data_IF_163544618904
#
_entry.id   IF_163544618904
#
_cell.length_a   1.000
_cell.length_b   1.000
_cell.length_c   1.000
_cell.angle_alpha   90.00
_cell.angle_beta   90.00
_cell.angle_gamma   90.00
#
_symmetry.space_group_name_H-M   'P 1'
#
loop_
_entity.id
_entity.type
_entity.pdbx_description
1 polymer ?
#
# COMPACT_ATOMS: atom_id res chain seq x y z
N UNK A 1 7.96 -17.36 25.51
CA UNK A 1 7.33 -16.89 24.25
C UNK A 1 6.32 -18.18 23.68
N UNK A 2 5.05 -16.93 23.81
CA UNK A 2 3.87 -18.02 23.24
C UNK A 2 4.52 -19.39 21.45
N UNK A 3 3.78 -20.26 22.02
CA UNK A 3 3.55 -21.26 20.83
C UNK A 3 3.25 -21.07 19.57
N UNK A 4 3.79 -20.89 18.43
CA UNK A 4 3.05 -20.23 17.53
C UNK A 4 3.14 -21.17 15.58
N UNK A 5 2.46 -21.78 15.34
CA UNK A 5 2.03 -21.94 14.09
C UNK A 5 1.98 -21.11 13.16
N UNK A 6 2.43 -21.08 11.85
CA UNK A 6 2.20 -20.53 10.48
C UNK A 6 1.83 -21.32 9.74
N UNK A 7 0.19 -20.87 9.31
CA UNK A 7 -0.23 -21.35 7.81
C UNK A 7 0.21 -21.16 6.84
N UNK A 8 0.86 -21.37 6.18
CA UNK A 8 0.91 -21.40 4.41
C UNK A 8 2.89 -21.32 4.37
N UNK A 9 3.37 -21.85 3.58
CA UNK A 9 4.67 -21.31 3.31
C UNK A 9 5.19 -21.33 2.23
N UNK A 10 4.43 -20.05 1.76
CA UNK A 10 4.26 -19.37 0.94
C UNK A 10 5.41 -17.71 0.80
N UNK A 11 5.42 -16.95 0.10
CA UNK A 11 5.55 -15.48 0.45
C UNK A 11 4.86 -15.08 1.10
N UNK A 12 3.59 -14.94 1.37
CA UNK A 12 2.88 -14.40 2.87
C UNK A 12 3.65 -15.09 3.91
N UNK A 13 4.23 -16.29 4.20
CA UNK A 13 4.09 -17.18 5.42
C UNK A 13 5.44 -16.98 5.91
N UNK A 14 6.28 -16.69 4.52
CA UNK A 14 7.51 -16.21 4.98
C UNK A 14 7.99 -15.13 5.39
N UNK A 15 6.94 -14.10 4.88
CA UNK A 15 6.61 -12.40 5.36
C UNK A 15 6.29 -12.76 6.93
N UNK A 16 5.66 -13.30 7.21
CA UNK A 16 4.89 -13.36 8.57
C UNK A 16 5.48 -14.18 9.66
N UNK A 17 6.84 -15.12 8.91
CA UNK A 17 8.01 -15.54 9.70
C UNK A 17 8.66 -14.30 10.23
N UNK A 18 9.25 -13.69 9.21
CA UNK A 18 10.11 -12.92 9.72
C UNK A 18 9.81 -11.49 10.49
N UNK A 19 8.38 -11.34 10.42
CA UNK A 19 7.43 -9.99 11.36
C UNK A 19 7.66 -10.69 12.92
N UNK A 20 7.32 -12.24 13.09
CA UNK A 20 7.13 -12.53 13.80
C UNK A 20 7.88 -13.55 15.12
N UNK A 21 8.86 -14.33 14.04
CA UNK A 21 10.40 -14.51 14.61
C UNK A 21 10.81 -13.91 16.26
N UNK A 22 10.68 -12.81 16.42
CA UNK A 22 11.42 -12.21 17.82
C UNK A 22 10.57 -11.76 18.65
N UNK A 23 9.03 -12.46 18.10
CA UNK A 23 7.41 -11.79 19.40
C UNK A 23 7.35 -13.45 19.42
N UNK A 24 7.32 -14.38 18.66
CA UNK A 24 6.39 -15.72 19.39
C UNK A 24 7.83 -16.93 18.71
N UNK A 25 7.62 -17.89 19.24
CA UNK A 25 8.46 -19.24 19.27
C UNK A 25 7.79 -19.88 17.92
N UNK A 26 8.04 -20.00 16.77
CA UNK A 26 7.20 -20.23 15.77
C UNK A 26 7.82 -21.86 15.86
N UNK A 27 6.96 -22.82 15.99
CA UNK A 27 7.63 -23.87 16.32
C UNK A 27 6.90 -25.08 14.71
N UNK A 28 5.99 -24.67 13.85
CA UNK A 28 5.99 -25.34 12.71
C UNK A 28 5.49 -23.85 11.62
N UNK A 29 5.78 -24.90 10.22
CA UNK A 29 4.60 -24.42 9.14
C UNK A 29 3.64 -25.11 9.09
N UNK A 30 2.14 -24.98 8.42
CA UNK A 30 1.59 -25.87 8.04
C UNK A 30 1.00 -25.52 6.67
N UNK A 31 0.77 -26.57 5.55
CA UNK A 31 0.40 -26.30 4.20
C UNK A 31 -0.49 -27.24 4.27
N UNK A 32 -1.76 -27.26 3.27
CA UNK A 32 -2.39 -28.45 2.06
C UNK A 32 -1.29 -28.96 1.30
N UNK A 33 -0.60 -28.42 0.91
CA UNK A 33 0.09 -29.48 -0.27
C UNK A 33 1.13 -30.30 0.79
N UNK A 34 0.98 -31.38 0.22
CA UNK A 34 1.67 -32.94 0.75
C UNK A 34 3.18 -32.37 0.13
N UNK A 35 3.36 -31.99 -0.40
CA UNK A 35 4.86 -31.88 -1.25
C UNK A 35 5.46 -31.29 -0.07
N UNK A 36 5.09 -30.90 0.13
CA UNK A 36 6.00 -29.68 1.24
C UNK A 36 6.24 -30.52 2.75
N UNK A 37 5.26 -31.45 3.23
CA UNK A 37 4.95 -32.13 4.69
C UNK A 37 6.73 -32.81 4.92
N UNK A 38 7.00 -32.60 6.12
CA UNK A 38 8.60 -33.08 6.21
C UNK A 38 9.78 -31.60 5.67
N UNK A 39 9.43 -30.94 4.91
CA UNK A 39 10.16 -29.66 4.24
C UNK A 39 10.93 -28.89 5.49
N UNK A 40 11.96 -28.62 5.57
CA UNK A 40 12.26 -27.33 6.43
C UNK A 40 12.26 -26.18 5.43
N UNK A 41 11.54 -25.59 6.16
CA UNK A 41 11.29 -24.25 5.41
C UNK A 41 12.10 -22.52 5.59
N UNK A 42 12.31 -22.83 6.54
CA UNK A 42 13.35 -21.60 7.39
C UNK A 42 13.77 -22.29 8.31
N UNK A 43 15.03 -21.79 8.93
CA UNK A 43 15.93 -21.67 10.20
C UNK A 43 15.38 -23.06 10.72
N UNK A 44 15.33 -24.27 10.48
CA UNK A 44 15.18 -25.65 10.61
C UNK A 44 13.30 -25.93 11.11
N UNK A 45 12.93 -25.23 10.91
CA UNK A 45 11.39 -24.96 10.87
C UNK A 45 11.15 -25.91 9.79
N UNK A 46 9.99 -27.08 10.39
CA UNK A 46 9.69 -27.90 9.38
C UNK A 46 7.98 -27.67 8.65
N UNK A 47 7.39 -28.04 7.80
CA UNK A 47 6.33 -27.84 6.91
C UNK A 47 5.32 -29.66 7.97
N UNK A 48 4.24 -29.51 8.32
CA UNK A 48 3.48 -30.42 9.22
C UNK A 48 2.44 -30.48 8.21
N UNK A 49 2.09 -31.96 8.00
CA UNK A 49 0.43 -31.69 8.01
C UNK A 49 -0.48 -31.19 8.68
N UNK A 50 -2.12 -30.43 8.11
CA UNK A 50 -2.62 -29.81 9.01
C UNK A 50 -3.39 -30.92 10.27
N UNK A 51 -3.32 -32.13 9.72
CA UNK A 51 -3.92 -33.21 10.66
C UNK A 51 -3.57 -33.19 11.51
N UNK A 52 -1.55 -33.12 11.79
CA UNK A 52 -0.70 -32.72 13.05
C UNK A 52 -1.09 -31.74 14.11
N UNK A 53 -2.04 -30.55 13.41
CA UNK A 53 -2.56 -29.36 14.70
C UNK A 53 -3.30 -30.09 15.77
N UNK A 54 -3.62 -31.28 15.78
CA UNK A 54 -4.60 -31.98 17.01
C UNK A 54 -3.48 -32.78 18.14
N UNK A 55 -2.41 -32.70 17.61
CA UNK A 55 -1.59 -33.47 18.52
C UNK A 55 -0.91 -32.70 18.85
N UNK A 56 -0.23 -31.30 18.62
CA UNK A 56 0.22 -30.12 18.60
C UNK A 56 -0.45 -28.71 19.91
N UNK A 57 0.90 -28.87 20.58
CA UNK A 57 0.30 -28.21 21.87
C UNK A 57 0.86 -26.42 21.03
N UNK A 58 0.12 -25.90 20.67
CA UNK A 58 0.44 -24.68 20.08
C UNK A 58 -0.63 -23.44 21.41
N UNK A 59 -0.28 -21.93 20.65
CA UNK A 59 -0.80 -21.00 21.69
C UNK A 59 -2.06 -20.23 20.64
N UNK A 60 -1.41 -20.37 19.20
CA UNK A 60 -1.72 -19.27 18.45
C UNK A 60 -1.59 -20.03 16.94
N UNK A 61 -2.49 -20.06 15.95
CA UNK A 61 -2.26 -19.82 14.29
C UNK A 61 -2.04 -18.41 13.58
N UNK A 62 -0.82 -18.05 13.17
CA UNK A 62 -0.82 -17.02 12.22
C UNK A 62 -1.26 -17.37 10.55
N UNK A 63 -2.12 -17.28 10.00
CA UNK A 63 -2.90 -17.46 8.29
C UNK A 63 -1.78 -16.29 7.73
N UNK A 64 -0.75 -17.32 7.29
CA UNK A 64 0.39 -16.85 6.21
C UNK A 64 0.06 -16.97 4.60
N UNK A 65 -1.21 -17.11 4.21
CA UNK A 65 -1.62 -17.24 3.04
C UNK A 65 -2.65 -16.63 2.59
N UNK A 66 -2.97 -16.52 1.25
CA UNK A 66 -3.63 -15.44 -0.11
C UNK A 66 -5.32 -16.28 0.62
N UNK A 67 -5.70 -17.27 0.55
CA UNK A 67 -6.55 -18.30 1.05
C UNK A 67 -7.13 -18.34 2.53
N UNK A 68 -7.51 -17.12 2.80
CA UNK A 68 -7.84 -16.47 4.43
C UNK A 68 -8.80 -17.40 4.62
N UNK A 69 -10.17 -17.23 3.89
CA UNK A 69 -11.45 -17.90 4.36
C UNK A 69 -11.50 -19.46 4.02
N UNK A 70 -10.86 -19.83 3.21
CA UNK A 70 -10.40 -21.43 3.16
C UNK A 70 -10.15 -22.13 4.35
N UNK A 71 -8.67 -21.58 4.62
CA UNK A 71 -7.91 -22.34 5.47
C UNK A 71 -8.51 -21.98 7.02
N UNK A 72 -9.16 -20.36 7.05
CA UNK A 72 -10.36 -20.54 8.46
C UNK A 72 -11.15 -21.69 8.56
N UNK A 73 -11.94 -21.83 7.85
CA UNK A 73 -12.62 -22.70 7.44
C UNK A 73 -12.70 -23.92 7.78
N UNK A 74 -11.20 -24.76 7.50
CA UNK A 74 -10.72 -25.90 7.28
C UNK A 74 -10.47 -25.90 9.21
N UNK A 75 -9.94 -25.23 9.42
CA UNK A 75 -9.24 -24.97 10.88
C UNK A 75 -10.77 -25.06 11.69
N UNK A 76 -11.54 -24.17 12.04
CA UNK A 76 -12.70 -24.26 13.01
C UNK A 76 -13.69 -26.02 12.47
N UNK A 77 -13.63 -26.37 11.20
CA UNK A 77 -13.87 -28.06 11.00
C UNK A 77 -12.72 -28.91 11.77
N UNK A 78 -11.98 -28.47 11.97
CA UNK A 78 -10.76 -29.28 12.72
C UNK A 78 -10.80 -28.95 14.26
N UNK A 79 -11.98 -28.37 14.71
CA UNK A 79 -12.29 -28.15 16.20
C UNK A 79 -10.72 -27.19 16.79
N UNK A 80 -10.75 -26.09 15.97
CA UNK A 80 -9.33 -25.08 16.39
C UNK A 80 -10.54 -23.99 16.86
N UNK A 81 -10.42 -23.05 17.74
CA UNK A 81 -11.34 -22.48 17.66
C UNK A 81 -10.91 -20.93 17.60
N UNK A 82 -11.93 -19.85 17.08
CA UNK A 82 -11.59 -18.79 15.97
C UNK A 82 -10.59 -17.64 16.93
N UNK A 83 -11.05 -17.89 18.20
CA UNK A 83 -9.92 -17.43 18.85
C UNK A 83 -8.78 -17.28 19.11
N UNK A 84 -8.08 -18.59 18.92
CA UNK A 84 -6.69 -19.14 18.25
C UNK A 84 -6.08 -18.56 17.10
N UNK A 85 -7.17 -17.87 16.12
CA UNK A 85 -6.61 -17.87 15.02
C UNK A 85 -6.31 -15.89 14.85
N UNK A 86 -5.13 -15.74 14.68
CA UNK A 86 -4.59 -14.54 13.93
C UNK A 86 -4.48 -14.34 12.51
N UNK A 87 -5.25 -13.67 12.09
CA UNK A 87 -5.46 -13.61 10.92
C UNK A 87 -4.43 -12.32 10.55
N UNK A 88 -2.78 -12.57 9.76
CA UNK A 88 -2.03 -11.94 9.08
C UNK A 88 -2.25 -11.96 7.53
N UNK A 89 -2.94 -12.94 7.21
CA UNK A 89 -3.55 -12.64 5.66
C UNK A 89 -3.69 -10.92 5.18
N UNK A 90 -3.28 -10.75 3.98
CA UNK A 90 -3.21 -9.50 3.42
C UNK A 90 -5.03 -8.90 3.77
N UNK A 91 -4.83 -7.81 4.61
CA UNK A 91 -5.77 -7.43 4.44
C UNK A 91 -5.79 -6.30 2.60
N UNK A 92 -6.70 -6.68 2.75
CA UNK A 92 -7.27 -6.12 0.82
C UNK A 92 -6.63 -4.49 1.34
N UNK A 93 -4.97 -3.90 1.15
CA UNK A 93 -4.61 -2.82 1.21
C UNK A 93 -5.27 -2.16 0.25
N UNK A 94 -5.92 -2.42 -0.64
CA UNK A 94 -6.62 -1.35 -1.29
C UNK A 94 -7.92 -1.02 -0.69
N UNK A 95 -8.81 -2.57 -0.22
CA UNK A 95 -9.89 -1.87 0.74
C UNK A 95 -9.66 -1.54 2.04
N UNK A 96 -8.48 -1.25 2.73
CA UNK A 96 -8.23 -0.27 3.98
C UNK A 96 -7.88 0.71 3.05
N UNK A 97 -6.77 1.30 2.43
CA UNK A 97 -7.23 2.43 1.85
C UNK A 97 -8.34 3.30 1.31
N UNK A 98 -9.35 2.64 0.45
CA UNK A 98 -10.14 3.15 0.09
C UNK A 98 -11.56 3.26 1.52
N UNK A 99 -11.80 2.84 1.77
CA UNK A 99 -12.27 2.63 3.69
C UNK A 99 -11.28 3.84 4.40
N UNK A 100 -10.55 4.36 4.36
CA UNK A 100 -9.51 5.26 4.96
C UNK A 100 -10.00 6.45 4.17
N UNK A 101 -10.37 6.42 2.99
CA UNK A 101 -10.26 7.91 2.15
C UNK A 101 -11.93 8.22 2.58
N UNK A 102 -12.74 6.69 2.25
CA UNK A 102 -14.03 7.39 2.88
C UNK A 102 -14.19 7.98 3.72
N UNK A 103 -13.83 7.77 4.93
CA UNK A 103 -13.69 8.52 6.51
C UNK A 103 -13.27 9.56 6.05
N UNK A 104 -11.62 9.62 5.72
CA UNK A 104 -11.25 10.96 5.55
C UNK A 104 -12.22 12.12 4.88
N UNK A 105 -12.44 12.00 3.83
CA UNK A 105 -13.48 12.58 2.61
C UNK A 105 -14.83 13.00 4.04
N UNK A 106 -15.48 12.06 4.84
CA UNK A 106 -16.72 12.52 5.52
C UNK A 106 -16.02 13.61 6.38
N UNK A 107 -15.35 13.55 7.08
CA UNK A 107 -14.33 14.60 8.02
C UNK A 107 -14.23 15.62 7.22
N UNK A 108 -13.65 15.72 6.10
CA UNK A 108 -13.31 16.99 5.42
C UNK A 108 -14.77 17.63 5.16
N UNK A 109 -15.83 17.23 4.82
CA UNK A 109 -16.72 17.79 4.03
C UNK A 109 -17.70 18.33 5.80
N UNK A 110 -17.46 17.62 6.66
CA UNK A 110 -18.07 17.84 7.93
C UNK A 110 -17.71 19.16 8.13
N UNK A 111 -15.90 19.23 8.10
CA UNK A 111 -15.74 20.20 8.97
C UNK A 111 -15.39 21.09 7.76
N UNK A 112 -15.95 21.12 6.76
CA UNK A 112 -15.77 22.36 5.45
C UNK A 112 -14.46 22.73 5.17
N UNK A 113 -13.52 21.27 5.30
CA UNK A 113 -11.97 22.17 4.55
C UNK A 113 -12.02 22.42 3.34
N UNK A 114 -11.24 23.28 2.90
CA UNK A 114 -11.53 23.78 1.15
C UNK A 114 -10.24 23.00 0.68
N UNK A 115 -10.30 22.96 -0.36
CA UNK A 115 -8.85 22.66 -1.48
C UNK A 115 -9.71 21.53 -1.92
N UNK A 116 -8.28 20.98 -3.14
CA UNK A 116 -8.80 20.52 -4.43
C UNK A 116 -8.27 18.88 -3.66
N UNK A 117 -8.30 17.84 -4.73
CA UNK A 117 -8.04 16.58 -4.65
C UNK A 117 -6.82 16.15 -5.49
N UNK A 118 -6.08 15.52 -5.34
CA UNK A 118 -5.19 15.07 -6.66
C UNK A 118 -4.51 13.62 -6.40
N UNK A 119 -3.81 12.53 -7.47
CA UNK A 119 -2.97 11.57 -7.36
C UNK A 119 -2.03 12.17 -8.33
N UNK A 120 -1.03 11.87 -8.50
CA UNK A 120 0.26 12.09 -8.52
C UNK A 120 0.93 10.32 -9.30
N UNK A 121 0.62 9.72 -10.36
CA UNK A 121 1.07 8.63 -10.65
C UNK A 121 -0.40 7.97 -10.43
N UNK A 122 -1.04 7.74 -11.23
CA UNK A 122 -3.03 7.66 -11.67
C UNK A 122 -3.03 6.42 -12.14
N UNK A 123 -1.83 6.13 -13.59
CA UNK A 123 -1.93 4.73 -14.30
C UNK A 123 -3.41 4.64 -14.92
N UNK A 124 -4.14 3.66 -14.62
CA UNK A 124 -5.75 3.36 -15.12
C UNK A 124 -6.70 3.61 -14.10
N UNK A 125 -6.23 4.83 -13.15
CA UNK A 125 -7.39 5.76 -12.24
C UNK A 125 -8.09 4.37 -11.45
N UNK A 126 -7.63 3.36 -11.02
CA UNK A 126 -8.09 2.77 -9.97
C UNK A 126 -8.25 3.23 -8.71
N UNK A 127 -7.50 4.01 -8.05
CA UNK A 127 -7.76 4.93 -6.79
C UNK A 127 -7.90 6.24 -7.18
N UNK A 128 -7.80 6.78 -8.25
CA UNK A 128 -8.54 8.09 -8.44
C UNK A 128 -9.78 8.11 -8.80
N UNK A 129 -10.37 6.82 -9.18
CA UNK A 129 -11.98 6.89 -9.27
C UNK A 129 -12.70 7.08 -7.86
N UNK A 130 -12.04 6.75 -7.01
CA UNK A 130 -12.52 6.51 -5.50
C UNK A 130 -12.15 8.08 -4.71
N UNK A 131 -11.27 8.55 -5.61
CA UNK A 131 -10.85 9.96 -4.84
C UNK A 131 -11.95 10.97 -5.69
N UNK A 132 -12.41 10.88 -6.78
CA UNK A 132 -13.18 11.12 -7.39
C UNK A 132 -14.62 11.45 -6.34
N UNK A 133 -15.11 9.91 -6.78
CA UNK A 133 -16.41 9.47 -6.03
C UNK A 133 -17.05 10.23 -4.54
N UNK A 134 -15.49 10.16 -3.50
CA UNK A 134 -15.46 10.59 -1.98
C UNK A 134 -15.64 11.84 -2.18
N UNK A 135 -14.87 12.53 -2.79
CA UNK A 135 -14.41 14.28 -3.05
C UNK A 135 -15.26 14.46 -4.30
N UNK A 136 -16.42 14.38 -4.70
CA UNK A 136 -17.42 14.83 -5.60
C UNK A 136 -17.80 16.27 -5.34
N UNK A 137 -17.10 17.17 -4.59
CA UNK A 137 -17.50 18.28 -4.73
C UNK A 137 -16.39 19.56 -4.90
N UNK A 138 -15.66 18.89 -5.30
CA UNK A 138 -14.29 19.79 -5.81
C UNK A 138 -13.33 19.38 -7.03
N UNK A 139 -12.11 20.22 -7.43
CA UNK A 139 -11.69 19.75 -8.45
C UNK A 139 -10.66 18.34 -7.98
N UNK A 140 -10.64 17.44 -9.46
CA UNK A 140 -9.54 16.28 -8.74
C UNK A 140 -8.55 16.10 -9.27
N UNK A 141 -7.45 16.45 -9.25
CA UNK A 141 -6.19 16.77 -10.02
C UNK A 141 -5.75 15.20 -10.17
N UNK A 142 -5.28 15.20 -11.72
CA UNK A 142 -4.64 13.60 -12.08
C UNK A 142 -3.36 13.84 -12.87
N UNK A 143 -2.21 13.69 -12.37
CA UNK A 143 -1.07 13.75 -12.59
C UNK A 143 -0.37 12.52 -13.15
N UNK A 144 -0.06 12.36 -14.56
CA UNK A 144 0.45 10.98 -15.25
C UNK A 144 1.24 11.49 -16.63
N UNK A 145 2.47 10.40 -16.86
CA UNK A 145 2.93 10.62 -17.98
C UNK A 145 2.04 10.05 -19.25
N UNK A 146 1.20 9.17 -18.77
CA UNK A 146 0.37 8.00 -19.52
C UNK A 146 1.36 7.19 -20.40
N UNK A 147 2.92 7.65 -20.06
CA UNK A 147 3.67 6.92 -20.57
C UNK A 147 4.79 5.39 -19.54
N UNK A 148 4.15 5.51 -18.68
CA UNK A 148 5.10 4.46 -17.97
C UNK A 148 6.45 5.76 -17.63
N UNK A 149 6.91 4.91 -16.49
CA UNK A 149 8.28 5.28 -15.73
C UNK A 149 9.28 5.81 -17.14
N UNK A 150 9.58 7.38 -16.39
CA UNK A 150 10.89 7.97 -17.45
C UNK A 150 12.07 7.61 -17.01
N UNK A 151 13.13 7.51 -18.15
CA UNK A 151 14.57 7.11 -17.78
C UNK A 151 14.95 7.58 -17.19
N UNK A 152 14.84 9.40 -17.00
CA UNK A 152 15.36 10.29 -16.50
C UNK A 152 15.90 9.69 -14.64
N UNK A 153 14.52 8.75 -14.04
CA UNK A 153 13.91 8.71 -12.51
C UNK A 153 14.86 7.04 -12.57
N UNK A 154 14.82 6.41 -13.57
CA UNK A 154 14.87 4.92 -13.17
C UNK A 154 16.88 4.96 -12.79
N UNK A 155 17.48 5.66 -13.23
CA UNK A 155 19.36 5.88 -12.66
C UNK A 155 19.24 6.09 -11.29
N UNK A 156 18.20 6.42 -11.10
CA UNK A 156 18.45 7.18 -9.08
C UNK A 156 18.23 5.53 -8.26
N UNK A 157 17.10 4.32 -8.73
CA UNK A 157 17.15 3.09 -8.58
C UNK A 157 17.07 2.16 -8.60
N UNK A 158 17.33 1.26 -7.44
CA UNK A 158 17.69 -0.21 -7.30
C UNK A 158 16.70 -1.08 -7.06
N UNK A 159 16.68 -2.33 -6.97
CA UNK A 159 15.86 -3.49 -6.93
C UNK A 159 14.79 -3.64 -7.90
N UNK A 160 13.54 -3.96 -7.95
CA UNK A 160 12.34 -3.88 -9.19
C UNK A 160 12.33 -2.72 -9.40
N UNK A 161 11.80 -1.49 -9.05
CA UNK A 161 12.16 -0.26 -9.93
C UNK A 161 13.20 0.02 -10.84
N UNK A 162 14.19 -0.38 -10.86
CA UNK A 162 15.79 -0.89 -11.64
C UNK A 162 15.33 -1.68 -13.07
N UNK A 163 14.43 -3.00 -12.70
CA UNK A 163 14.03 -4.03 -13.27
C UNK A 163 12.78 -3.91 -13.92
N UNK A 164 12.09 -2.79 -13.66
CA UNK A 164 10.64 -2.23 -13.77
C UNK A 164 10.43 -2.05 -15.13
N UNK A 165 10.73 -2.86 -16.43
CA UNK A 165 10.56 -2.49 -17.78
C UNK A 165 9.32 -1.76 -17.88
N UNK A 166 9.64 -0.53 -18.16
CA UNK A 166 9.12 0.61 -18.53
C UNK A 166 7.78 0.31 -19.26
N UNK A 167 7.45 -0.77 -20.00
CA UNK A 167 6.95 -0.70 -20.85
C UNK A 167 5.35 -1.54 -20.47
N UNK A 168 5.58 -1.97 -19.37
CA UNK A 168 4.14 -3.02 -18.50
C UNK A 168 2.85 -1.56 -17.54
N UNK A 169 3.93 -0.40 -17.45
CA UNK A 169 2.44 0.90 -17.22
C UNK A 169 2.14 1.60 -18.37
N UNK A 170 2.25 1.45 -19.91
CA UNK A 170 2.12 2.01 -20.52
C UNK A 170 0.65 1.55 -21.33
N UNK A 171 -0.26 0.65 -20.78
CA UNK A 171 -1.63 0.30 -20.78
C UNK A 171 -2.52 1.12 -19.82
N UNK A 172 -2.71 2.35 -20.49
CA UNK A 172 -3.69 3.29 -20.16
C UNK A 172 -3.77 4.57 -20.89
N UNK A 173 -4.52 5.31 -20.97
CA UNK A 173 -4.86 6.26 -21.38
C UNK A 173 -5.79 7.79 -20.69
N UNK A 174 -5.99 8.78 -21.16
CA UNK A 174 -6.47 9.85 -20.79
C UNK A 174 -8.14 9.47 -20.72
N UNK A 175 -8.36 8.67 -21.72
CA UNK A 175 -10.21 8.43 -22.03
C UNK A 175 -10.20 7.22 -20.98
N UNK A 176 -9.67 6.14 -21.26
CA UNK A 176 -9.55 4.69 -20.45
C UNK A 176 -9.88 5.97 -18.65
N UNK A 177 -9.41 6.52 -18.17
CA UNK A 177 -9.02 7.22 -16.98
C UNK A 177 -10.04 8.03 -16.40
N UNK A 178 -10.56 8.54 -17.37
CA UNK A 178 -11.75 10.00 -17.22
C UNK A 178 -12.98 8.90 -17.46
N UNK A 179 -13.21 7.81 -18.30
CA UNK A 179 -14.17 6.63 -18.62
C UNK A 179 -14.56 5.95 -17.06
N UNK A 180 -13.67 6.05 -16.15
CA UNK A 180 -14.07 5.35 -14.65
C UNK A 180 -14.09 6.63 -13.92
N UNK A 181 -14.45 7.35 -13.71
CA UNK A 181 -14.82 9.09 -12.90
C UNK A 181 -16.20 9.26 -13.19
N UNK A 182 -17.08 8.78 -11.96
CA UNK A 182 -18.00 9.33 -11.70
C UNK A 182 -18.78 10.85 -11.48
N UNK A 183 -17.68 11.71 -11.81
CA UNK A 183 -17.62 13.34 -11.69
C UNK A 183 -16.40 13.99 -12.48
N UNK A 184 -16.34 13.52 -13.89
CA UNK A 184 -15.50 13.53 -14.78
C UNK A 184 -14.94 15.15 -15.22
N UNK A 185 -16.32 15.89 -14.92
CA UNK A 185 -16.25 17.03 -14.97
C UNK A 185 -15.45 17.85 -13.97
N UNK A 186 -15.29 17.58 -12.96
CA UNK A 186 -14.06 17.84 -11.95
C UNK A 186 -12.66 17.43 -12.40
N UNK A 187 -12.51 16.31 -13.45
CA UNK A 187 -11.16 16.01 -13.18
C UNK A 187 -10.55 17.30 -13.94
N UNK A 188 -8.86 17.41 -13.57
CA UNK A 188 -8.04 18.03 -14.33
C UNK A 188 -6.97 17.39 -14.35
N UNK A 189 -6.50 16.42 -15.59
CA UNK A 189 -5.92 15.49 -16.36
C UNK A 189 -4.13 17.07 -16.85
N UNK A 190 -3.61 16.35 -16.09
CA UNK A 190 -2.13 17.03 -15.93
C UNK A 190 -1.01 15.84 -16.99
N UNK A 191 -1.10 15.64 -17.75
CA UNK A 191 -0.37 14.80 -18.83
C UNK A 191 1.03 15.17 -18.58
N UNK A 192 1.56 14.73 -18.32
CA UNK A 192 3.49 14.62 -18.80
C UNK A 192 4.34 14.62 -17.48
N UNK A 193 4.99 14.79 -17.38
CA UNK A 193 6.45 14.38 -16.74
C UNK A 193 6.18 15.38 -15.77
N UNK A 194 6.45 14.50 -14.19
CA UNK A 194 6.25 15.47 -13.14
C UNK A 194 7.61 15.52 -12.50
N UNK A 195 8.00 16.89 -11.80
CA UNK A 195 7.16 17.76 -11.55
C UNK A 195 6.66 19.02 -12.83
N UNK A 196 6.82 18.86 -14.07
CA UNK A 196 6.87 19.85 -14.98
C UNK A 196 5.21 20.35 -15.69
N UNK A 197 4.22 19.07 -15.21
CA UNK A 197 3.21 19.25 -15.53
C UNK A 197 1.99 19.75 -14.49
N UNK A 198 3.12 20.04 -13.14
CA UNK A 198 2.17 20.70 -12.27
C UNK A 198 2.88 22.24 -12.60
N UNK A 199 3.36 23.03 -13.22
CA UNK A 199 4.21 24.47 -13.06
C UNK A 199 2.74 25.45 -12.91
N UNK A 200 1.70 24.77 -13.34
CA UNK A 200 0.56 26.10 -13.64
C UNK A 200 -0.24 26.02 -12.60
N UNK A 201 -0.48 24.94 -11.75
CA UNK A 201 -0.90 24.28 -10.67
C UNK A 201 -0.83 25.15 -9.44
N UNK A 202 -1.68 26.33 -8.95
CA UNK A 202 -1.66 26.95 -8.32
C UNK A 202 -2.49 27.23 -6.79
N UNK A 203 -3.33 25.88 -7.11
CA UNK A 203 -4.41 24.99 -5.92
C UNK A 203 -4.10 24.88 -4.90
N UNK A 204 -4.69 24.89 -3.56
CA UNK A 204 -4.69 23.99 -2.53
C UNK A 204 -4.84 23.00 -2.31
N UNK A 205 -4.66 21.98 -1.56
CA UNK A 205 -4.73 20.68 -1.33
C UNK A 205 -5.13 20.41 0.06
N UNK A 206 -6.45 19.51 -0.21
CA UNK A 206 -6.92 18.56 1.36
C UNK A 206 -6.27 17.31 1.35
N UNK A 207 -6.32 16.72 0.09
CA UNK A 207 -6.26 15.63 -0.15
C UNK A 207 -5.40 15.08 -1.40
N UNK A 208 -3.87 14.38 -1.13
CA UNK A 208 -2.98 14.30 -2.46
C UNK A 208 -2.77 12.32 -1.89
N UNK A 209 -3.18 11.49 -3.05
CA UNK A 209 -2.15 10.73 -3.32
C UNK A 209 -0.88 10.37 -4.04
N UNK A 210 0.27 10.27 -3.37
CA UNK A 210 1.40 10.11 -4.05
C UNK A 210 2.00 8.78 -4.23
N UNK A 211 1.70 8.30 -5.92
CA UNK A 211 2.21 6.68 -5.76
C UNK A 211 2.78 6.68 -7.06
N UNK A 212 3.95 7.60 -7.09
CA UNK A 212 4.79 7.31 -8.60
C UNK A 212 6.15 6.02 -8.20
N UNK A 213 5.61 5.72 -7.39
CA UNK A 213 6.93 4.37 -7.22
C UNK A 213 8.17 4.82 -6.73
N UNK A 214 8.87 5.93 -7.43
CA UNK A 214 10.26 5.92 -7.36
C UNK A 214 10.73 6.98 -6.30
N UNK A 215 11.89 7.25 -6.34
CA UNK A 215 12.41 8.34 -5.43
C UNK A 215 12.62 9.79 -6.31
N UNK A 216 12.60 9.98 -7.25
CA UNK A 216 12.30 11.32 -7.80
C UNK A 216 11.20 11.93 -7.49
N UNK A 217 10.58 11.49 -8.52
CA UNK A 217 9.52 11.85 -8.80
C UNK A 217 8.68 11.94 -7.28
N UNK A 218 8.62 10.76 -6.33
CA UNK A 218 8.00 11.16 -4.77
C UNK A 218 8.35 12.33 -4.54
N UNK A 219 10.18 12.35 -4.31
CA UNK A 219 10.64 13.94 -3.87
C UNK A 219 10.35 15.12 -4.37
N UNK A 220 9.89 15.52 -5.73
CA UNK A 220 9.40 16.61 -6.19
C UNK A 220 7.82 16.35 -5.87
N UNK A 221 7.11 15.08 -5.75
CA UNK A 221 5.60 15.20 -5.28
C UNK A 221 5.72 16.02 -3.95
N UNK A 222 6.53 15.61 -2.81
CA UNK A 222 6.82 16.15 -1.87
C UNK A 222 6.84 17.69 -2.25
N UNK A 223 7.94 17.78 -2.55
CA UNK A 223 8.36 19.71 -3.23
C UNK A 223 7.10 20.62 -3.47
N UNK A 224 6.75 19.72 -4.15
CA UNK A 224 5.15 20.29 -4.91
C UNK A 224 4.08 20.68 -4.28
N UNK A 225 3.65 19.62 -3.27
CA UNK A 225 2.07 18.97 -2.76
C UNK A 225 2.33 19.85 -1.47
N UNK A 226 3.33 19.68 -0.84
CA UNK A 226 3.66 19.49 1.14
C UNK A 226 3.41 21.35 1.27
N UNK A 227 4.32 21.66 0.49
CA UNK A 227 3.94 23.66 0.88
C UNK A 227 2.09 23.87 0.32
N UNK A 228 1.46 23.02 -0.54
CA UNK A 228 0.05 23.16 -1.21
C UNK A 228 -1.06 22.75 0.00
N UNK A 229 -0.14 21.89 0.72
CA UNK A 229 -1.45 21.72 1.87
C UNK A 229 -2.05 22.51 2.50
N UNK A 230 -3.52 22.65 2.93
CA UNK A 230 -4.26 23.25 3.35
C UNK A 230 -4.19 22.59 5.10
N UNK A 231 -4.07 23.64 5.95
CA UNK A 231 -4.34 23.22 7.71
C UNK A 231 -4.95 21.95 7.40
N UNK A 232 -4.55 20.67 8.40
CA UNK A 232 -5.17 19.54 8.38
C UNK A 232 -5.40 18.52 7.19
N UNK A 233 -5.47 19.26 6.28
CA UNK A 233 -4.69 18.66 4.85
C UNK A 233 -3.28 17.13 4.78
N UNK A 234 -3.94 16.48 4.12
CA UNK A 234 -3.32 15.26 4.10
C UNK A 234 -2.58 14.66 2.67
N UNK A 235 -1.29 14.00 2.74
CA UNK A 235 -0.68 13.87 1.53
C UNK A 235 -0.59 12.09 1.81
N UNK A 236 -1.38 11.07 1.47
CA UNK A 236 -0.76 9.42 1.65
C UNK A 236 0.36 9.12 0.39
N UNK A 237 1.38 9.07 1.05
CA UNK A 237 2.76 8.36 0.16
C UNK A 237 2.23 6.57 -0.06
N UNK A 238 2.23 6.21 -1.24
CA UNK A 238 2.03 4.77 -1.83
C UNK A 238 3.24 4.51 -1.49
N UNK A 239 3.09 3.08 -1.34
CA UNK A 239 4.92 2.47 -1.13
C UNK A 239 6.11 2.73 -0.48
N UNK A 240 5.47 3.59 0.81
CA UNK A 240 6.62 3.66 2.03
C UNK A 240 7.31 2.47 2.68
N UNK A 241 6.25 1.42 2.52
CA UNK A 241 6.34 0.24 3.69
C UNK A 241 6.97 -1.02 2.69
N UNK A 242 6.86 -0.58 1.06
CA UNK A 242 7.25 -1.61 0.13
C UNK A 242 8.11 -1.96 0.17
N UNK A 243 9.14 -3.25 0.23
CA UNK A 243 10.85 -3.51 0.51
C UNK A 243 11.00 -3.34 -0.90
N UNK A 244 10.17 -3.82 -1.84
CA UNK A 244 10.28 -3.74 -3.18
C UNK A 244 10.88 -2.17 -4.10
N UNK A 245 10.14 -1.29 -3.46
CA UNK A 245 10.42 0.25 -3.56
C UNK A 245 11.16 0.93 -2.56
N UNK A 246 12.56 0.04 -2.22
CA UNK A 246 12.81 0.92 -0.88
C UNK A 246 13.38 2.50 -1.14
N UNK A 247 12.95 2.57 -2.10
CA UNK A 247 13.69 4.37 -2.35
C UNK A 247 12.52 5.77 -1.90
N UNK A 248 11.07 5.13 -2.31
CA UNK A 248 10.06 6.00 -1.77
C UNK A 248 10.46 6.42 -0.41
N UNK A 249 10.44 5.71 0.65
CA UNK A 249 11.15 6.15 2.12
C UNK A 249 11.97 7.07 1.95
N UNK A 250 13.26 6.65 1.20
CA UNK A 250 14.41 7.39 1.17
C UNK A 250 13.70 9.01 0.57
N UNK A 251 12.91 9.00 0.23
CA UNK A 251 12.87 10.24 -0.44
C UNK A 251 11.67 11.26 0.38
N UNK A 252 11.52 10.72 1.30
CA UNK A 252 10.52 11.45 2.38
C UNK A 252 11.52 11.53 3.51
N UNK A 253 12.63 10.94 3.85
CA UNK A 253 13.50 11.33 4.49
C UNK A 253 14.36 12.17 3.98
N UNK A 254 14.63 12.53 2.95
CA UNK A 254 15.43 13.28 2.34
C UNK A 254 14.74 14.34 2.33
N UNK A 255 13.45 14.27 2.15
CA UNK A 255 12.95 15.91 2.50
C UNK A 255 12.63 16.22 3.87
N UNK A 256 12.60 15.77 4.96
CA UNK A 256 12.55 16.36 6.11
C UNK A 256 13.60 16.87 6.25
N UNK A 257 14.90 16.27 5.78
CA UNK A 257 16.31 16.95 6.03
C UNK A 257 16.67 18.47 5.25
N UNK A 258 15.96 18.06 3.71
CA UNK A 258 15.54 19.82 3.24
C UNK A 258 14.83 20.69 3.66
N UNK A 259 13.70 20.39 4.21
CA UNK A 259 13.18 21.54 5.19
C UNK A 259 13.52 21.66 6.27
N UNK A 260 14.49 20.89 6.82
CA UNK A 260 14.78 21.31 8.12
C UNK A 260 14.03 21.03 9.30
N UNK A 261 12.80 19.91 9.03
CA UNK A 261 11.88 19.61 10.34
C UNK A 261 11.50 17.87 9.58
N UNK A 262 10.89 17.51 10.87
CA UNK A 262 10.04 15.83 10.48
C UNK A 262 8.86 16.23 10.19
N UNK A 263 8.16 15.32 9.30
CA UNK A 263 7.35 15.46 8.78
C UNK A 263 6.02 14.85 9.95
N UNK A 264 4.83 15.08 10.17
CA UNK A 264 3.96 14.07 10.86
C UNK A 264 3.38 12.97 10.21
N UNK A 265 4.49 11.93 10.18
CA UNK A 265 3.75 10.24 9.70
C UNK A 265 3.04 9.95 10.64
N UNK A 266 2.01 9.37 9.96
CA UNK A 266 0.93 8.06 10.99
C UNK A 266 0.66 6.84 9.70
N UNK A 267 0.39 6.01 10.10
CA UNK A 267 0.08 4.46 9.10
C UNK A 267 -1.26 4.85 8.80
N UNK A 268 -2.15 4.28 7.73
CA UNK A 268 -3.00 4.72 7.44
C UNK A 268 -4.07 3.25 7.01
N UNK A 269 -3.03 2.06 7.74
CA UNK A 269 -3.92 0.89 8.09
C UNK A 269 -3.88 0.04 7.04
N UNK A 270 -3.26 0.71 5.77
CA UNK A 270 -3.07 -0.08 3.98
C UNK A 270 -2.10 -0.84 4.39
N UNK A 271 -0.85 -1.00 5.04
CA UNK A 271 -0.06 -1.93 5.34
C UNK A 271 1.02 -1.58 4.82
N UNK A 272 0.77 -0.54 3.23
CA UNK A 272 2.13 -0.55 2.19
C UNK A 272 2.46 1.16 2.56
N UNK A 273 1.25 1.99 2.99
CA UNK A 273 1.23 3.48 2.67
C UNK A 273 1.31 4.33 4.23
N UNK A 274 1.96 5.55 3.98
CA UNK A 274 2.40 6.15 4.99
C UNK A 274 1.14 7.60 5.04
N UNK A 275 0.64 8.26 5.74
CA UNK A 275 -0.02 9.74 5.56
C UNK A 275 1.46 10.60 6.50
N UNK A 276 0.97 11.65 5.39
CA UNK A 276 1.67 13.10 6.06
C UNK A 276 0.41 13.85 6.54
N UNK A 277 0.67 14.79 7.62
CA UNK A 277 -0.53 15.42 8.23
C UNK A 277 0.54 16.90 8.15
N UNK A 278 -0.20 17.89 7.41
CA UNK A 278 0.06 19.63 8.23
C UNK A 278 -0.54 20.03 9.66
#
# INVERSE_FOLDING_TARGET
MKKVIIFGTGSTGLKSYNQNKEKFNIIYFVDNDRRKWGSVIIDGIQCIPPSNLIATEFDYILIGSVSVSEIKTQLLKMGISNSMLLDEGRTNSEEARISWLKRYSELVMKNEIKGCVAEAGVYRGEFAKWINYYFYDRKCYLFDTFEGFDNQDIKFEEGAAKVAKAEHLKDTSVELVLGKMRFKEQCIVKKGYFPESALEVNEMFTFVNLDLDLYKPTLEGLRFFYPKLVDNGIIVIHDYFNPEWPNVKKAVEYYEKEIGQSLKLFPIGDDISIGVIK
#
